data_IF_965790392589
#
_entry.id   IF_965790392589
#
_cell.length_a   1.000
_cell.length_b   1.000
_cell.length_c   1.000
_cell.angle_alpha   90.00
_cell.angle_beta   90.00
_cell.angle_gamma   90.00
#
_symmetry.space_group_name_H-M   'P 1'
#
loop_
_entity.id
_entity.type
_entity.pdbx_description
1 polymer ?
#
# COMPACT_ATOMS: atom_id res chain seq x y z
N UNK A 1 18.06 35.97 16.25
CA UNK A 1 16.79 35.89 17.18
C UNK A 1 15.17 35.38 16.26
N UNK A 2 15.26 36.12 15.03
CA UNK A 2 14.51 35.73 14.22
C UNK A 2 14.01 34.62 13.47
N UNK A 3 15.31 33.82 12.62
CA UNK A 3 15.86 33.02 11.99
C UNK A 3 14.97 31.41 12.56
N UNK A 4 15.04 31.19 13.56
CA UNK A 4 14.60 30.25 14.79
C UNK A 4 12.88 30.23 14.38
N UNK A 5 12.37 31.57 14.70
CA UNK A 5 10.74 31.36 14.17
C UNK A 5 10.53 30.70 13.46
N UNK A 6 10.46 31.30 11.71
CA UNK A 6 10.82 31.28 10.16
C UNK A 6 11.04 29.85 9.87
N UNK A 7 11.70 28.98 10.38
CA UNK A 7 12.05 27.28 10.07
C UNK A 7 10.83 26.65 10.72
N UNK A 8 10.48 27.36 12.11
CA UNK A 8 9.15 26.19 12.84
C UNK A 8 8.04 26.71 11.82
N UNK A 9 7.62 27.34 11.40
CA UNK A 9 6.44 28.32 10.60
C UNK A 9 6.47 27.52 9.40
N UNK A 10 7.38 26.87 8.32
CA UNK A 10 7.70 26.29 7.18
C UNK A 10 7.68 24.61 7.53
N UNK A 11 8.34 24.36 9.22
CA UNK A 11 7.60 23.07 9.60
C UNK A 11 6.12 22.52 9.81
N UNK A 12 5.37 23.35 10.24
CA UNK A 12 3.94 23.33 10.25
C UNK A 12 3.23 23.75 8.94
N UNK A 13 3.36 24.44 7.68
CA UNK A 13 3.63 24.33 6.49
C UNK A 13 3.28 22.94 6.12
N UNK A 14 4.78 22.06 6.45
CA UNK A 14 4.98 20.66 6.01
C UNK A 14 3.85 19.75 6.67
N UNK A 15 3.00 20.56 8.07
CA UNK A 15 1.95 19.37 8.77
C UNK A 15 0.69 19.67 8.14
N UNK A 16 0.82 19.92 6.81
CA UNK A 16 -0.96 20.07 5.81
C UNK A 16 -0.94 18.90 4.81
N UNK A 17 1.13 17.58 4.88
CA UNK A 17 1.09 16.76 4.33
C UNK A 17 0.45 15.32 4.82
N UNK A 18 -0.16 15.64 6.73
CA UNK A 18 -0.35 14.21 6.86
C UNK A 18 -2.18 14.33 7.40
N UNK A 19 -2.87 15.02 6.59
CA UNK A 19 -4.24 14.80 7.35
C UNK A 19 -4.79 13.72 6.64
N UNK A 20 -5.25 13.05 7.78
CA UNK A 20 -6.34 12.19 8.19
C UNK A 20 -6.06 10.81 7.25
N UNK A 21 -4.41 10.27 7.60
CA UNK A 21 -4.75 8.48 7.35
C UNK A 21 -5.04 7.67 8.43
N UNK A 22 -6.40 8.17 9.30
CA UNK A 22 -7.02 7.78 10.02
C UNK A 22 -8.11 7.59 8.42
N UNK A 23 -8.41 6.81 7.77
CA UNK A 23 -9.12 6.19 7.00
C UNK A 23 -10.33 6.25 7.38
N UNK A 24 -11.34 6.95 7.18
CA UNK A 24 -13.00 6.50 7.34
C UNK A 24 -13.30 4.80 6.88
N UNK A 25 -12.70 4.10 6.91
CA UNK A 25 -12.32 2.74 6.36
C UNK A 25 -14.12 2.86 6.17
N UNK A 26 -14.74 2.06 4.88
CA UNK A 26 -15.99 2.18 4.60
C UNK A 26 -16.32 0.65 6.06
N UNK A 27 -17.67 1.08 5.79
CA UNK A 27 -17.97 -0.09 6.86
C UNK A 27 -17.85 -1.31 6.78
N UNK A 28 -17.77 -1.51 5.19
CA UNK A 28 -17.95 -3.09 4.84
C UNK A 28 -16.26 -3.49 5.56
N UNK A 29 -15.59 -2.64 5.17
CA UNK A 29 -14.00 -2.90 5.05
C UNK A 29 -13.88 -3.19 6.65
N UNK A 30 -14.40 -2.38 7.60
CA UNK A 30 -14.54 -2.66 9.27
C UNK A 30 -14.93 -4.12 9.29
N UNK A 31 -16.26 -4.23 8.96
CA UNK A 31 -17.05 -5.76 9.35
C UNK A 31 -15.67 -6.63 8.93
N UNK A 32 -14.68 -6.75 7.45
CA UNK A 32 -14.22 -8.10 7.32
C UNK A 32 -12.96 -8.12 7.78
N UNK A 33 -12.12 -6.49 7.99
CA UNK A 33 -11.05 -6.75 9.00
C UNK A 33 -11.32 -8.03 10.47
N UNK A 34 -12.55 -7.63 11.21
CA UNK A 34 -13.19 -8.45 11.95
C UNK A 34 -12.68 -10.02 12.05
N UNK A 35 -12.88 -10.14 10.77
CA UNK A 35 -12.93 -11.74 10.35
C UNK A 35 -11.78 -11.95 9.67
N UNK A 36 -10.93 -11.40 9.51
CA UNK A 36 -9.43 -11.48 8.74
C UNK A 36 -8.41 -10.57 9.08
N UNK A 37 -8.07 -10.24 10.05
CA UNK A 37 -7.13 -9.84 11.02
C UNK A 37 -5.79 -10.52 10.99
N UNK A 38 -6.01 -11.62 10.68
CA UNK A 38 -4.63 -12.35 10.56
C UNK A 38 -4.04 -11.91 8.93
N UNK A 39 -4.82 -12.31 8.14
CA UNK A 39 -4.56 -11.13 7.05
C UNK A 39 -3.93 -10.06 6.84
N UNK A 40 -4.85 -9.45 7.68
CA UNK A 40 -4.37 -7.54 7.55
C UNK A 40 -2.62 -7.68 8.27
N UNK A 41 -2.52 -8.93 9.73
CA UNK A 41 -1.38 -8.90 10.45
C UNK A 41 -0.03 -8.86 9.13
N UNK A 42 -0.56 -10.21 8.46
CA UNK A 42 0.82 -10.77 7.41
C UNK A 42 0.72 -9.71 6.38
N UNK A 43 -0.13 -8.68 5.55
CA UNK A 43 -0.01 -7.55 5.66
C UNK A 43 0.89 -6.49 5.73
N UNK A 44 0.96 -6.16 6.42
CA UNK A 44 1.49 -5.18 7.47
C UNK A 44 2.95 -5.46 7.60
N UNK A 45 3.38 -6.63 8.14
CA UNK A 45 4.38 -7.46 8.35
C UNK A 45 5.48 -7.53 6.82
N UNK A 46 4.80 -8.11 5.83
CA UNK A 46 5.43 -7.77 4.23
C UNK A 46 5.74 -6.14 4.28
N UNK A 47 4.58 -5.49 4.50
CA UNK A 47 4.91 -4.00 4.24
C UNK A 47 6.26 -3.42 4.99
N UNK A 48 6.30 -3.62 6.30
CA UNK A 48 6.97 -2.89 7.08
C UNK A 48 8.77 -3.70 7.10
N UNK A 49 8.47 -4.68 6.48
CA UNK A 49 9.91 -6.21 5.66
C UNK A 49 10.27 -4.70 4.85
N UNK A 50 9.69 -4.00 3.80
CA UNK A 50 10.06 -3.66 2.87
C UNK A 50 9.63 -1.73 2.51
N UNK A 51 9.69 -1.55 4.05
CA UNK A 51 9.67 -0.15 4.44
C UNK A 51 10.91 0.61 4.12
N UNK A 52 10.86 1.68 3.39
CA UNK A 52 12.40 2.87 3.81
C UNK A 52 12.21 3.65 5.35
N UNK A 53 13.23 3.21 5.67
CA UNK A 53 13.67 4.00 7.02
C UNK A 53 13.72 5.01 7.01
N UNK A 54 14.37 5.84 5.71
CA UNK A 54 14.05 7.24 5.18
C UNK A 54 12.82 7.92 5.16
N UNK A 55 12.04 7.02 5.22
CA UNK A 55 10.42 7.98 4.84
C UNK A 55 9.67 8.71 5.74
N UNK A 56 10.13 8.07 6.95
CA UNK A 56 9.36 9.11 7.77
C UNK A 56 9.28 8.16 9.26
N UNK A 57 8.68 8.55 10.45
CA UNK A 57 9.19 7.41 11.77
C UNK A 57 8.31 6.49 11.80
N UNK A 58 8.79 5.86 12.17
CA UNK A 58 8.79 3.80 12.16
C UNK A 58 7.00 3.79 12.95
N UNK A 59 6.46 5.14 13.84
CA UNK A 59 4.98 5.11 14.04
C UNK A 59 4.09 5.24 12.66
N UNK A 60 4.75 6.40 12.22
CA UNK A 60 3.84 7.00 10.70
C UNK A 60 3.92 5.56 9.75
N UNK A 61 5.35 5.41 9.24
CA UNK A 61 5.44 4.12 8.54
C UNK A 61 4.24 3.04 8.94
N UNK A 62 4.52 2.58 10.09
CA UNK A 62 3.23 1.43 10.71
C UNK A 62 2.22 1.68 10.12
N UNK A 63 1.70 3.49 10.50
CA UNK A 63 0.17 3.54 10.30
C UNK A 63 -0.39 3.33 8.87
N UNK A 64 0.63 3.80 7.96
CA UNK A 64 0.61 3.70 6.44
C UNK A 64 0.64 2.29 6.53
N UNK A 65 1.15 1.06 6.66
CA UNK A 65 1.32 0.21 6.40
C UNK A 65 0.03 -0.54 6.61
N UNK A 66 -0.20 -0.17 7.64
CA UNK A 66 -2.04 -0.95 8.55
C UNK A 66 -3.02 -0.40 7.04
N UNK A 67 -3.01 1.11 7.28
CA UNK A 67 -3.70 1.86 6.38
C UNK A 67 -4.42 1.32 4.82
N UNK A 68 -3.17 0.60 4.48
CA UNK A 68 -2.61 -0.25 2.93
C UNK A 68 -3.27 -1.59 3.38
N UNK A 69 -3.09 -2.23 4.09
CA UNK A 69 -3.36 -3.55 4.58
C UNK A 69 -5.06 -3.70 4.49
N UNK A 70 -5.34 -2.84 5.58
CA UNK A 70 -7.12 -2.70 6.02
C UNK A 70 -7.42 -2.00 4.34
N UNK A 71 -7.00 -0.66 3.64
CA UNK A 71 -7.79 -1.22 2.38
C UNK A 71 -7.72 -2.28 1.18
N UNK A 72 -7.24 -3.14 1.56
CA UNK A 72 -6.74 -4.03 0.53
C UNK A 72 -8.00 -5.53 0.76
N UNK A 73 -8.81 -5.56 1.73
CA UNK A 73 -9.76 -6.07 1.97
C UNK A 73 -11.35 -5.56 1.44
N UNK A 74 -11.41 -4.01 0.71
CA UNK A 74 -12.29 -3.88 0.01
C UNK A 74 -12.25 -4.15 -1.65
N UNK A 75 -13.90 -4.30 -1.75
CA UNK A 75 -14.00 -4.87 -2.93
C UNK A 75 -13.34 -3.98 -4.38
N UNK A 76 -12.95 -2.93 -4.31
CA UNK A 76 -12.48 -1.89 -5.23
C UNK A 76 -11.00 -1.69 -5.76
N UNK A 77 -10.65 -1.41 -6.42
CA UNK A 77 -9.29 -0.84 -6.57
C UNK A 77 -8.28 -0.36 -5.42
N UNK A 78 -7.55 -0.71 -4.92
CA UNK A 78 -6.98 -0.22 -3.88
C UNK A 78 -6.40 1.42 -3.53
N UNK A 79 -6.33 1.93 -5.28
CA UNK A 79 -6.56 3.26 -4.89
C UNK A 79 -7.76 4.02 -4.51
N UNK A 80 -9.10 3.01 -5.03
CA UNK A 80 -10.16 3.42 -4.63
C UNK A 80 -10.57 3.57 -3.21
N UNK A 81 -10.71 2.30 -2.38
CA UNK A 81 -10.55 1.60 -0.82
C UNK A 81 -9.61 2.86 -0.20
N UNK A 82 -8.87 3.24 -0.86
CA UNK A 82 -7.64 4.04 -0.08
C UNK A 82 -8.07 6.06 -0.08
N UNK A 83 -9.14 5.93 -0.83
CA UNK A 83 -10.37 7.24 -1.38
C UNK A 83 -8.87 8.42 -2.11
N UNK A 84 -7.93 7.67 -2.85
CA UNK A 84 -7.24 8.76 -3.75
C UNK A 84 -7.90 9.11 -4.91
N UNK A 85 -7.31 10.03 -5.77
CA UNK A 85 -7.76 10.01 -7.26
C UNK A 85 -7.27 9.40 -8.09
N UNK A 86 -6.23 8.73 -8.32
CA UNK A 86 -6.25 8.02 -9.09
C UNK A 86 -4.77 6.93 -8.52
N UNK A 87 -4.77 5.64 -9.46
CA UNK A 87 -3.48 4.81 -9.31
C UNK A 87 -1.95 5.21 -9.59
N UNK A 88 -1.92 6.84 -10.26
CA UNK A 88 -0.62 7.37 -10.10
C UNK A 88 -0.40 7.66 -8.28
N UNK A 89 -1.09 8.16 -7.95
CA UNK A 89 -1.10 8.58 -6.56
C UNK A 89 -1.01 7.41 -5.67
N UNK A 90 -1.59 6.51 -5.72
CA UNK A 90 -1.21 5.07 -5.08
C UNK A 90 0.44 4.60 -5.44
N UNK A 91 0.65 4.38 -6.67
CA UNK A 91 2.20 4.50 -6.69
C UNK A 91 3.20 5.44 -6.19
N UNK A 92 2.72 6.78 -6.18
CA UNK A 92 3.65 7.70 -5.46
C UNK A 92 3.89 7.21 -4.08
N UNK A 93 2.46 6.99 -3.24
CA UNK A 93 2.52 7.06 -1.77
C UNK A 93 3.28 5.62 -1.70
N UNK A 94 3.21 4.18 -2.74
CA UNK A 94 4.47 3.25 -2.47
C UNK A 94 5.90 3.54 -2.61
N UNK A 95 5.80 4.58 -3.76
CA UNK A 95 7.43 5.30 -3.93
C UNK A 95 7.79 5.56 -2.92
N UNK A 96 6.87 6.53 -1.81
CA UNK A 96 7.32 7.08 -0.86
C UNK A 96 7.70 5.90 0.27
N UNK A 97 6.57 4.80 0.53
CA UNK A 97 7.15 4.16 1.62
C UNK A 97 7.74 2.88 1.70
N UNK A 98 7.17 2.50 0.59
CA UNK A 98 8.00 1.14 -0.27
C UNK A 98 8.63 1.16 -1.07
N UNK A 99 10.23 1.75 -1.24
CA UNK A 99 10.52 1.91 -2.90
C UNK A 99 11.25 0.22 -3.12
N UNK A 100 11.54 -0.85 -2.52
CA UNK A 100 11.22 -1.89 -2.79
C UNK A 100 10.49 -2.70 -3.20
N UNK A 101 8.94 -2.40 -2.69
CA UNK A 101 8.00 -3.22 -3.55
C UNK A 101 8.01 -2.29 -4.66
N UNK A 102 7.93 -1.25 -5.09
CA UNK A 102 7.71 -0.72 -6.52
C UNK A 102 8.70 -0.92 -7.41
N UNK A 103 10.20 -1.46 -6.75
CA UNK A 103 11.17 -2.04 -7.78
C UNK A 103 11.10 -3.44 -7.90
N UNK A 104 10.37 -4.13 -7.03
CA UNK A 104 9.91 -5.99 -7.63
C UNK A 104 8.33 -5.37 -8.47
N UNK A 105 7.68 -4.76 -8.33
CA UNK A 105 6.39 -4.45 -9.08
C UNK A 105 6.88 -4.40 -10.44
N UNK A 106 8.51 -4.07 -11.02
CA UNK A 106 8.29 -3.89 -12.94
C UNK A 106 7.17 -3.80 -13.69
N UNK A 107 6.44 -4.66 -13.14
CA UNK A 107 5.59 -5.02 -14.27
C UNK A 107 4.14 -4.76 -14.50
N UNK A 108 3.94 -3.24 -13.58
CA UNK A 108 2.94 -2.87 -12.95
C UNK A 108 1.64 -3.70 -12.93
N UNK A 109 1.45 -4.76 -11.98
CA UNK A 109 0.87 -5.60 -11.90
C UNK A 109 0.26 -4.79 -10.42
N UNK A 110 -1.39 -4.80 -11.15
CA UNK A 110 -2.61 -4.16 -9.61
C UNK A 110 -2.40 -4.45 -8.37
N UNK A 111 -1.47 -3.53 -7.08
CA UNK A 111 -1.19 -3.68 -6.53
C UNK A 111 -1.50 -4.62 -5.32
N UNK A 112 -3.12 -5.05 -5.23
CA UNK A 112 -3.55 -5.94 -3.97
C UNK A 112 -2.92 -7.40 -4.96
N UNK A 113 -3.37 -7.55 -6.41
CA UNK A 113 -2.49 -8.95 -7.12
C UNK A 113 -1.25 -9.09 -6.79
N UNK A 114 -0.17 -8.19 -6.96
CA UNK A 114 1.27 -7.86 -6.60
C UNK A 114 1.29 -8.15 -4.84
N UNK A 115 0.63 -7.60 -3.59
CA UNK A 115 0.94 -7.83 -2.81
C UNK A 115 0.32 -9.42 -2.28
N UNK A 116 -0.95 -9.75 -2.51
CA UNK A 116 -1.24 -11.27 -2.26
C UNK A 116 -0.25 -12.33 -2.77
N UNK A 117 0.28 -12.09 -4.12
CA UNK A 117 0.95 -12.77 -4.89
C UNK A 117 2.44 -13.22 -3.74
N UNK A 118 2.97 -11.56 -3.43
CA UNK A 118 4.08 -11.88 -2.10
C UNK A 118 3.99 -13.03 -1.03
N UNK A 119 2.64 -12.43 -0.45
CA UNK A 119 2.34 -12.96 0.47
C UNK A 119 1.96 -14.49 0.32
N UNK A 120 1.88 -15.08 -0.58
CA UNK A 120 1.66 -16.76 -1.30
C UNK A 120 2.87 -17.24 -1.72
N UNK A 121 4.11 -16.46 -2.07
CA UNK A 121 5.34 -16.68 -2.10
C UNK A 121 5.90 -16.96 -1.12
N UNK A 122 5.50 -16.06 0.01
CA UNK A 122 6.43 -16.08 1.66
C UNK A 122 5.81 -17.50 2.42
N UNK A 123 4.14 -17.65 2.30
CA UNK A 123 3.91 -19.31 2.34
C UNK A 123 4.55 -20.79 1.55
N UNK A 124 5.35 -20.70 0.51
CA UNK A 124 5.45 -21.48 -1.01
C UNK A 124 4.15 -21.83 -0.96
N UNK A 125 3.04 -20.89 -1.65
CA UNK A 125 2.28 -21.74 -1.82
C UNK A 125 1.90 -20.68 -3.49
N UNK A 126 1.98 -21.91 -4.49
CA UNK A 126 1.99 -22.03 -5.86
C UNK A 126 0.59 -21.39 -6.27
N UNK A 127 -0.10 -20.12 -6.32
CA UNK A 127 -0.94 -20.20 -6.95
C UNK A 127 -1.22 -19.91 -8.52
N UNK A 128 0.01 -19.22 -9.49
CA UNK A 128 -0.10 -19.27 -10.54
C UNK A 128 0.33 -20.62 -11.39
N UNK A 129 -0.22 -21.10 -11.86
CA UNK A 129 0.33 -22.29 -13.15
C UNK A 129 0.88 -21.95 -13.60
N UNK A 130 1.25 -20.76 -14.39
CA UNK A 130 1.88 -20.61 -15.47
C UNK A 130 3.30 -20.72 -15.06
N UNK A 131 4.33 -20.94 -16.19
CA UNK A 131 5.82 -21.00 -15.58
C UNK A 131 6.20 -18.86 -15.58
N UNK A 132 5.63 -18.39 -16.48
CA UNK A 132 5.74 -17.13 -16.23
C UNK A 132 4.37 -16.04 -16.74
N UNK A 133 4.37 -15.06 -16.31
CA UNK A 133 3.46 -14.20 -16.09
C UNK A 133 3.03 -13.68 -17.96
N UNK A 134 4.23 -14.25 -18.63
CA UNK A 134 4.17 -13.65 -20.24
C UNK A 134 3.09 -14.33 -20.67
N UNK A 135 3.26 -15.78 -20.70
CA UNK A 135 1.91 -16.72 -21.09
C UNK A 135 1.42 -17.29 -20.34
N UNK A 136 0.94 -16.36 -19.23
CA UNK A 136 -0.22 -16.61 -18.65
C UNK A 136 -1.43 -16.20 -19.38
N UNK A 137 -2.46 -16.74 -19.32
CA UNK A 137 -4.14 -16.91 -19.99
C UNK A 137 -4.49 -15.44 -19.46
N UNK A 138 -4.63 -15.52 -17.49
CA UNK A 138 -5.07 -14.79 -17.03
C UNK A 138 -4.26 -13.38 -16.63
N UNK A 139 -2.90 -13.13 -17.45
CA UNK A 139 -2.39 -11.73 -17.42
C UNK A 139 -2.66 -10.86 -17.25
N UNK A 140 -4.05 -10.55 -18.22
CA UNK A 140 -5.02 -9.43 -18.61
C UNK A 140 -5.62 -9.01 -16.91
N UNK A 141 -5.77 -9.79 -16.44
CA UNK A 141 -6.82 -9.68 -14.90
C UNK A 141 -5.62 -9.15 -13.83
N UNK A 142 -4.42 -9.60 -13.94
CA UNK A 142 -3.38 -8.91 -12.91
C UNK A 142 -2.88 -8.00 -13.80
N UNK A 143 -2.60 -7.32 -14.86
CA UNK A 143 -2.04 -6.65 -15.53
C UNK A 143 -2.55 -5.75 -16.47
N UNK A 144 -2.81 -4.67 -16.07
CA UNK A 144 -4.05 -3.46 -16.95
C UNK A 144 -4.64 -2.21 -16.27
N UNK A 145 -4.74 -1.44 -17.20
CA UNK A 145 -5.91 -0.22 -16.49
C UNK A 145 -6.44 -0.68 -15.56
N UNK A 146 -6.56 0.25 -14.64
CA UNK A 146 -7.42 0.26 -13.59
C UNK A 146 -8.18 1.89 -13.13
N UNK A 147 -9.36 2.02 -14.71
CA UNK A 147 -10.10 2.90 -14.74
C UNK A 147 -11.16 2.99 -13.35
#
# INVERSE_FOLDING_TARGET
MAEAAEAAEAAERNTMGTRELVLDLHPAVRARRATRDDEVADLVALLLEHADPAAGPRGETRRVALTIAVASLGDNHLWQDLRLASRAELSALMRRWFPALVARNHGDMKWKKFLYRLLCEREEILICKSPSCAVCSDRGECFGAED
#
